data_IF_171731456286
#
_entry.id   IF_171731456286
#
_cell.length_a   1.000
_cell.length_b   1.000
_cell.length_c   1.000
_cell.angle_alpha   90.00
_cell.angle_beta   90.00
_cell.angle_gamma   90.00
#
_symmetry.space_group_name_H-M   'P 1'
#
loop_
_entity.id
_entity.type
_entity.pdbx_description
1 polymer ?
#
# COMPACT_ATOMS: atom_id res chain seq x y z
N UNK A 1 2.34 -22.93 21.88
CA UNK A 1 0.81 -22.50 21.93
C UNK A 1 0.60 -20.85 21.22
N UNK A 2 -0.03 -21.40 20.22
CA UNK A 2 -0.67 -19.96 19.29
C UNK A 2 0.63 -18.32 19.23
N UNK A 3 0.64 -18.18 18.07
CA UNK A 3 -0.31 -17.91 16.92
C UNK A 3 0.63 -17.95 15.45
N UNK A 4 0.65 -19.01 14.50
CA UNK A 4 0.45 -18.41 13.34
C UNK A 4 -0.17 -17.36 12.74
N UNK A 5 0.03 -16.22 12.73
CA UNK A 5 -0.52 -14.99 12.44
C UNK A 5 0.49 -14.76 10.80
N UNK A 6 -0.44 -15.79 10.06
CA UNK A 6 -0.18 -15.22 8.85
C UNK A 6 -1.66 -14.87 8.07
N UNK A 7 -1.16 -13.59 7.10
CA UNK A 7 -2.58 -12.47 6.28
C UNK A 7 -2.85 -11.69 7.08
N UNK A 8 -2.18 -10.53 6.97
CA UNK A 8 -3.16 -9.26 6.86
C UNK A 8 -2.39 -8.01 5.55
N UNK A 9 -0.65 -8.43 4.99
CA UNK A 9 -0.91 -7.85 4.12
C UNK A 9 -1.76 -7.77 2.42
N UNK A 10 -2.08 -8.44 2.35
CA UNK A 10 -2.99 -9.57 1.19
C UNK A 10 -3.97 -8.68 0.25
N UNK A 11 -4.64 -7.88 1.03
CA UNK A 11 -5.62 -6.85 0.91
C UNK A 11 -5.91 -5.67 0.68
N UNK A 12 -4.71 -4.99 0.55
CA UNK A 12 -3.77 -3.82 0.24
C UNK A 12 -2.89 -3.51 -0.77
N UNK A 13 -3.26 -4.13 -2.10
CA UNK A 13 -2.80 -3.67 -3.53
C UNK A 13 -3.51 -2.15 -3.48
N UNK A 14 -2.17 -1.75 -4.37
CA UNK A 14 -2.15 -0.18 -5.10
C UNK A 14 -3.33 -0.49 -5.74
N UNK A 15 -4.41 0.26 -6.66
CA UNK A 15 -5.50 0.32 -7.61
C UNK A 15 -4.34 -0.09 -8.96
N UNK A 16 -5.14 -0.73 -9.53
CA UNK A 16 -4.83 -1.15 -10.74
C UNK A 16 -4.87 0.46 -11.43
N UNK A 17 -3.87 0.83 -12.87
CA UNK A 17 -4.06 2.05 -13.23
C UNK A 17 -5.07 2.05 -14.50
N UNK A 18 -4.99 1.12 -15.26
CA UNK A 18 -5.88 0.95 -16.57
C UNK A 18 -7.11 1.72 -16.85
N UNK A 19 -8.22 1.34 -15.39
CA UNK A 19 -9.15 1.65 -15.77
C UNK A 19 -8.68 3.57 -15.49
N UNK A 20 -8.20 3.87 -14.59
CA UNK A 20 -8.07 5.85 -14.80
C UNK A 20 -7.51 6.55 -16.00
N UNK A 21 -6.35 5.41 -17.22
CA UNK A 21 -5.56 6.09 -18.04
C UNK A 21 -7.31 5.44 -18.82
N UNK A 22 -8.02 4.94 -19.04
CA UNK A 22 -9.05 4.99 -19.78
C UNK A 22 -9.92 5.87 -19.69
N UNK A 23 -10.39 6.31 -18.34
CA UNK A 23 -11.23 6.80 -18.54
C UNK A 23 -10.88 8.61 -18.39
N UNK A 24 -9.73 8.94 -18.52
CA UNK A 24 -9.23 10.49 -19.31
C UNK A 24 -9.34 9.72 -21.00
N UNK A 25 -8.66 9.10 -21.42
CA UNK A 25 -8.99 8.45 -22.90
C UNK A 25 -10.48 8.68 -23.58
N UNK A 26 -11.22 7.96 -22.72
CA UNK A 26 -12.48 8.74 -23.55
C UNK A 26 -13.72 9.57 -22.73
N UNK A 27 -12.39 10.65 -22.13
CA UNK A 27 -13.52 11.59 -21.22
C UNK A 27 -14.10 11.22 -20.45
N UNK A 28 -14.55 10.53 -19.86
CA UNK A 28 -15.57 9.63 -19.41
C UNK A 28 -15.83 10.06 -17.60
N UNK A 29 -16.18 11.30 -17.98
CA UNK A 29 -16.50 12.34 -16.26
C UNK A 29 -17.08 11.05 -15.82
N UNK A 30 -18.39 10.18 -15.67
CA UNK A 30 -18.96 9.24 -14.54
C UNK A 30 -17.50 8.70 -13.60
N UNK A 31 -16.63 8.17 -14.53
CA UNK A 31 -15.73 7.26 -13.88
C UNK A 31 -14.70 8.39 -13.07
N UNK A 32 -14.45 9.21 -13.82
CA UNK A 32 -13.12 9.93 -12.94
C UNK A 32 -14.08 10.79 -11.77
N UNK A 33 -15.07 10.91 -11.94
CA UNK A 33 -15.80 11.30 -10.46
C UNK A 33 -16.02 10.18 -9.55
N UNK A 34 -16.24 8.87 -10.03
CA UNK A 34 -16.51 7.96 -9.20
C UNK A 34 -14.67 7.64 -8.26
N UNK A 35 -13.52 7.41 -8.97
CA UNK A 35 -12.92 7.55 -8.52
C UNK A 35 -12.35 8.28 -7.61
N UNK A 36 -12.05 9.79 -7.72
CA UNK A 36 -11.99 10.98 -7.42
C UNK A 36 -12.44 11.18 -6.02
N UNK A 37 -13.91 10.50 -5.60
CA UNK A 37 -14.58 10.68 -4.73
C UNK A 37 -14.57 9.16 -3.54
N UNK A 38 -13.91 8.10 -4.46
CA UNK A 38 -13.82 7.48 -3.64
C UNK A 38 -12.06 7.33 -3.15
N UNK A 39 -11.37 7.81 -3.75
CA UNK A 39 -9.80 7.95 -3.24
C UNK A 39 -9.39 8.34 -1.78
N UNK A 40 -10.69 9.53 -0.96
CA UNK A 40 -9.72 9.76 0.23
C UNK A 40 -10.33 8.51 1.51
N UNK A 41 -11.65 7.69 0.85
CA UNK A 41 -11.46 6.40 2.01
C UNK A 41 -10.93 5.70 1.23
N UNK A 42 -10.32 5.24 0.34
CA UNK A 42 -9.06 4.09 0.10
C UNK A 42 -7.93 4.13 0.61
N UNK A 43 -7.59 5.78 0.66
CA UNK A 43 -6.22 6.37 0.97
C UNK A 43 -6.06 5.94 2.79
N UNK A 44 -7.31 6.09 3.33
CA UNK A 44 -8.00 6.26 4.61
C UNK A 44 -7.15 4.58 5.08
N UNK A 45 -7.78 3.74 4.37
CA UNK A 45 -7.81 2.55 4.73
C UNK A 45 -6.59 2.09 4.40
N UNK A 46 -5.63 2.18 3.36
CA UNK A 46 -4.57 1.84 3.14
C UNK A 46 -3.29 2.43 4.23
N UNK A 47 -3.55 3.54 4.66
CA UNK A 47 -2.69 4.34 5.92
C UNK A 47 -3.19 2.76 7.37
N UNK A 48 -4.40 3.11 7.81
CA UNK A 48 -5.35 2.16 8.50
C UNK A 48 -4.26 0.99 9.01
N UNK A 49 -4.30 0.19 7.32
CA UNK A 49 -3.27 -1.39 7.29
C UNK A 49 -1.92 -1.15 7.52
N UNK A 50 -1.37 -0.26 6.90
CA UNK A 50 0.12 -0.16 6.72
C UNK A 50 0.47 0.65 8.51
N UNK A 51 -0.27 1.11 9.18
CA UNK A 51 -0.04 1.54 10.76
C UNK A 51 0.10 0.18 11.38
N UNK A 52 -1.06 -0.59 10.82
CA UNK A 52 -1.45 -1.61 12.07
C UNK A 52 -0.09 -2.88 11.91
N UNK A 53 0.20 -2.92 10.48
CA UNK A 53 1.54 -3.74 10.10
C UNK A 53 2.64 -2.97 10.94
N UNK A 54 3.43 -2.17 10.41
CA UNK A 54 4.43 -1.25 10.92
C UNK A 54 4.27 -1.45 12.53
N UNK A 55 2.99 -1.25 13.31
CA UNK A 55 2.83 -1.40 14.75
C UNK A 55 3.52 -3.12 15.34
N UNK A 56 2.65 -3.88 14.55
CA UNK A 56 3.08 -5.45 14.75
C UNK A 56 4.50 -5.93 14.51
N UNK A 57 5.06 -5.42 13.75
CA UNK A 57 6.28 -5.85 13.16
C UNK A 57 7.32 -5.10 14.71
N UNK A 58 7.17 -3.94 14.61
CA UNK A 58 7.95 -3.14 16.07
C UNK A 58 7.64 -3.76 17.31
N UNK A 59 6.32 -4.35 17.70
CA UNK A 59 6.12 -4.92 18.52
C UNK A 59 6.43 -6.07 19.20
N UNK A 60 6.76 -7.32 17.37
CA UNK A 60 7.45 -8.54 17.48
C UNK A 60 8.92 -8.39 17.64
N UNK A 61 9.67 -7.50 16.66
CA UNK A 61 10.89 -6.87 17.26
C UNK A 61 11.06 -6.60 18.27
N UNK A 62 10.76 -5.93 18.94
CA UNK A 62 11.12 -5.38 20.35
C UNK A 62 11.16 -6.89 21.12
N UNK A 63 10.05 -7.47 21.22
CA UNK A 63 10.08 -8.79 22.23
C UNK A 63 11.57 -9.66 21.66
N UNK A 64 11.67 -10.47 20.62
CA UNK A 64 12.62 -10.75 20.05
C UNK A 64 14.04 -10.49 20.80
N UNK A 65 13.93 -9.16 20.39
CA UNK A 65 15.49 -8.28 21.34
C UNK A 65 15.20 -8.02 22.71
N UNK A 66 14.32 -8.20 23.49
CA UNK A 66 14.44 -8.14 25.09
C UNK A 66 14.81 -9.45 25.58
N UNK A 67 13.78 -10.78 24.69
CA UNK A 67 14.40 -12.05 24.97
C UNK A 67 15.77 -12.57 24.80
N UNK A 68 16.66 -11.78 23.60
CA UNK A 68 17.83 -11.55 23.76
C UNK A 68 18.49 -11.46 24.59
N UNK A 69 18.27 -10.29 25.01
CA UNK A 69 19.10 -9.34 26.41
C UNK A 69 18.71 -10.02 27.75
N UNK A 70 17.96 -10.72 28.11
CA UNK A 70 17.19 -11.48 29.31
C UNK A 70 17.88 -12.47 29.64
N UNK A 71 18.90 -13.26 28.78
CA UNK A 71 18.93 -14.98 29.00
C UNK A 71 20.39 -14.86 27.99
N UNK A 72 21.41 -16.00 28.32
CA UNK A 72 22.50 -16.28 27.49
C UNK A 72 21.88 -17.25 26.25
N UNK A 73 21.76 -16.70 25.08
CA UNK A 73 21.20 -17.58 23.95
C UNK A 73 22.22 -18.76 24.03
N UNK A 74 21.58 -19.94 23.64
CA UNK A 74 22.02 -20.97 23.19
C UNK A 74 22.22 -21.21 21.71
N UNK A 75 23.64 -21.83 21.19
CA UNK A 75 23.29 -21.62 19.67
C UNK A 75 22.41 -21.43 18.42
N UNK A 76 21.80 -22.61 19.33
CA UNK A 76 19.92 -23.24 18.72
C UNK A 76 19.44 -21.92 19.04
N UNK A 77 18.94 -21.62 20.12
CA UNK A 77 18.16 -20.19 20.55
C UNK A 77 18.50 -19.26 19.77
N UNK A 78 19.95 -18.89 19.65
CA UNK A 78 20.27 -17.86 18.83
C UNK A 78 20.33 -17.69 17.25
N UNK A 79 20.37 -19.26 16.90
CA UNK A 79 19.96 -19.93 15.43
C UNK A 79 18.37 -19.37 15.09
N UNK A 80 17.34 -19.67 16.17
CA UNK A 80 15.89 -19.64 16.09
C UNK A 80 15.70 -18.16 15.79
N UNK A 81 16.31 -17.32 16.70
CA UNK A 81 15.83 -15.55 16.97
C UNK A 81 16.12 -14.84 15.57
N UNK A 82 18.00 -15.60 14.83
CA UNK A 82 18.03 -14.80 13.70
C UNK A 82 17.03 -15.00 12.81
N UNK A 83 16.43 -16.27 13.08
CA UNK A 83 15.77 -16.71 11.28
C UNK A 83 14.33 -15.72 11.91
N UNK A 84 13.49 -15.39 12.99
CA UNK A 84 12.88 -15.01 13.41
C UNK A 84 12.87 -13.60 12.92
N UNK A 85 14.27 -12.42 13.43
CA UNK A 85 14.12 -11.81 12.69
C UNK A 85 14.16 -11.29 11.02
N UNK A 86 14.99 -12.12 10.56
CA UNK A 86 15.31 -12.35 9.10
C UNK A 86 13.61 -12.69 8.54
N UNK A 87 12.53 -13.07 8.75
CA UNK A 87 11.18 -12.91 8.78
C UNK A 87 10.13 -11.74 9.34
N UNK A 88 10.99 -10.85 10.36
CA UNK A 88 10.56 -9.73 10.22
C UNK A 88 10.98 -8.89 9.74
N UNK A 89 12.08 -8.66 8.91
CA UNK A 89 12.74 -8.01 8.04
C UNK A 89 12.18 -8.15 6.42
N UNK A 90 11.93 -9.40 6.22
CA UNK A 90 11.28 -9.50 5.10
C UNK A 90 9.92 -8.88 4.82
N UNK A 91 9.21 -9.05 6.12
CA UNK A 91 7.94 -8.45 6.05
C UNK A 91 8.43 -6.53 5.95
N UNK A 92 8.83 -6.10 7.00
CA UNK A 92 8.96 -5.03 6.74
C UNK A 92 9.57 -4.21 5.04
N UNK A 93 10.34 -5.33 4.20
CA UNK A 93 10.41 -4.89 3.23
C UNK A 93 9.18 -4.73 2.48
N UNK A 94 8.48 -6.02 2.33
CA UNK A 94 7.06 -6.02 1.52
C UNK A 94 6.18 -4.62 1.96
N UNK A 95 6.40 -3.92 3.16
CA UNK A 95 5.80 -3.01 3.85
C UNK A 95 6.01 -2.17 2.74
N UNK A 96 7.32 -1.93 2.76
CA UNK A 96 8.34 -0.61 2.03
C UNK A 96 8.07 -0.46 0.52
N UNK A 97 7.85 -1.68 0.06
CA UNK A 97 7.49 -1.83 -1.46
C UNK A 97 5.92 -1.80 -1.80
N UNK A 98 5.09 -2.26 -0.72
CA UNK A 98 3.91 -1.73 -1.27
C UNK A 98 3.84 -0.17 -0.66
N UNK A 99 4.02 0.37 0.42
CA UNK A 99 4.17 2.22 0.32
C UNK A 99 4.49 2.53 -0.66
N UNK A 100 5.64 2.15 -1.27
CA UNK A 100 6.23 3.14 -2.41
C UNK A 100 5.57 2.78 -3.95
N UNK A 101 4.63 0.98 -3.89
CA UNK A 101 3.46 0.73 -5.21
C UNK A 101 2.20 2.26 -4.92
N UNK A 102 2.02 2.03 -3.54
CA UNK A 102 0.89 3.74 -3.14
C UNK A 102 1.19 4.73 -3.29
N UNK A 103 2.39 5.16 -3.22
CA UNK A 103 2.97 6.29 -3.33
C UNK A 103 2.97 6.90 -5.13
N UNK A 104 3.43 5.87 -5.81
CA UNK A 104 3.49 5.72 -7.12
C UNK A 104 1.84 6.24 -7.85
N UNK A 105 0.99 5.14 -7.47
CA UNK A 105 -0.15 5.19 -7.39
C UNK A 105 -0.91 6.80 -7.58
N UNK A 106 -0.60 7.69 -6.29
CA UNK A 106 -1.14 8.71 -5.82
C UNK A 106 -0.55 9.97 -6.75
N UNK A 107 0.79 9.63 -7.26
CA UNK A 107 1.84 10.87 -7.64
C UNK A 107 0.68 10.13 -9.20
N UNK A 108 0.34 9.10 -10.11
CA UNK A 108 -0.32 8.78 -11.30
C UNK A 108 -1.41 9.54 -11.32
N UNK A 109 -2.15 9.53 -10.64
CA UNK A 109 -3.54 9.85 -10.13
C UNK A 109 -4.08 10.91 -10.44
N UNK A 110 -3.45 12.02 -9.64
CA UNK A 110 -3.22 13.26 -9.57
C UNK A 110 -3.00 13.56 -10.75
N UNK A 111 -1.89 12.98 -11.49
CA UNK A 111 -1.75 13.67 -13.38
C UNK A 111 -2.44 13.30 -13.90
N UNK A 112 -3.32 12.05 -13.96
CA UNK A 112 -4.47 11.93 -14.67
C UNK A 112 -5.61 12.32 -14.49
N UNK A 113 -5.60 13.31 -12.51
CA UNK A 113 -6.80 14.44 -12.92
C UNK A 113 -6.55 15.79 -13.38
N UNK A 114 -5.14 15.75 -13.49
CA UNK A 114 -5.13 17.30 -14.12
C UNK A 114 -5.31 17.12 -15.61
N UNK A 115 -5.21 15.72 -16.12
CA UNK A 115 -4.88 16.01 -17.40
C UNK A 115 -6.24 15.39 -17.77
N UNK A 116 -7.55 14.82 -17.35
CA UNK A 116 -8.75 15.29 -17.50
C UNK A 116 -9.44 16.77 -17.15
N UNK A 117 -8.64 17.28 -16.56
CA UNK A 117 -9.92 18.59 -16.49
C UNK A 117 -8.94 19.53 -17.47
N UNK A 118 -7.56 19.56 -17.47
CA UNK A 118 -7.22 20.36 -19.16
C UNK A 118 -8.18 20.06 -19.95
N UNK A 119 -8.42 18.67 -20.57
CA UNK A 119 -8.78 18.34 -21.90
C UNK A 119 -10.19 17.81 -22.15
N UNK A 120 -10.48 17.31 -20.70
CA UNK A 120 -12.02 16.52 -20.99
C UNK A 120 -13.33 17.33 -20.25
N UNK A 121 -13.01 18.36 -19.14
CA UNK A 121 -13.87 19.37 -17.84
C UNK A 121 -14.66 20.25 -18.84
N UNK A 122 -14.12 20.62 -20.01
CA UNK A 122 -14.98 21.85 -20.80
C UNK A 122 -15.78 21.37 -22.34
N UNK A 123 -15.41 19.72 -22.42
CA UNK A 123 -16.40 19.23 -23.34
C UNK A 123 -15.96 19.09 -25.12
N UNK A 124 -14.81 19.78 -24.98
CA UNK A 124 -14.10 20.64 -26.04
C UNK A 124 -13.59 18.82 -27.30
N UNK A 125 -13.03 18.21 -26.03
CA UNK A 125 -12.38 16.47 -27.28
C UNK A 125 -13.90 15.91 -27.67
N UNK A 126 -14.73 16.21 -27.44
CA UNK A 126 -15.94 15.68 -27.90
C UNK A 126 -17.12 16.50 -28.45
N UNK A 127 -16.49 17.78 -29.49
CA UNK A 127 -17.31 18.53 -29.92
C UNK A 127 -16.11 18.31 -31.28
N UNK A 128 -14.93 17.79 -31.59
CA UNK A 128 -14.20 18.01 -32.35
C UNK A 128 -13.80 16.26 -33.55
N UNK A 129 -14.28 15.60 -32.94
CA UNK A 129 -14.67 14.20 -33.14
C UNK A 129 -16.04 14.02 -33.94
N UNK A 130 -17.07 15.19 -34.31
CA UNK A 130 -18.51 15.23 -35.00
C UNK A 130 -18.02 16.10 -36.13
#
# INVERSE_FOLDING_TARGET
MSALLIMALATVTAPDSAPALAAVQKCDKQAMRAMATGEPHRRTEFAAAVYAEQRAIAQERAALLDAQIAGTPSPSGAATAATALGQIDARQKELDDVKAIEKSWRDLFDEVRADFLANCSSGKRNADDK
#
